data_IF_410590495277
#
_entry.id   IF_410590495277
#
_cell.length_a   1.000
_cell.length_b   1.000
_cell.length_c   1.000
_cell.angle_alpha   90.00
_cell.angle_beta   90.00
_cell.angle_gamma   90.00
#
_symmetry.space_group_name_H-M   'P 1'
#
loop_
_entity.id
_entity.type
_entity.pdbx_description
1 polymer ?
#
# COMPACT_ATOMS: atom_id res chain seq x y z
N UNK A 1 -29.89 32.14 -48.79
CA UNK A 1 -28.93 32.49 -48.72
C UNK A 1 -27.62 31.08 -47.93
N UNK A 2 -27.41 30.53 -48.54
CA UNK A 2 -27.19 29.13 -48.08
C UNK A 2 -25.41 29.11 -47.71
N UNK A 3 -25.20 28.73 -46.73
CA UNK A 3 -23.57 28.73 -47.00
C UNK A 3 -23.18 27.06 -46.73
N UNK A 4 -22.41 26.61 -48.12
CA UNK A 4 -22.16 25.15 -47.63
C UNK A 4 -20.67 25.38 -47.27
N UNK A 5 -20.51 24.39 -46.38
CA UNK A 5 -18.74 24.01 -45.72
C UNK A 5 -18.39 23.36 -46.60
N UNK A 6 -17.00 23.29 -47.22
CA UNK A 6 -16.43 22.55 -47.93
C UNK A 6 -15.32 21.33 -46.66
N UNK A 7 -15.71 19.90 -47.22
CA UNK A 7 -15.15 18.66 -47.08
C UNK A 7 -13.58 19.09 -47.13
N UNK A 8 -12.78 18.95 -46.04
CA UNK A 8 -11.34 18.63 -45.87
C UNK A 8 -10.84 17.14 -46.50
N UNK A 9 -9.40 16.49 -47.05
CA UNK A 9 -9.23 15.71 -47.48
C UNK A 9 -8.61 14.51 -46.76
N UNK A 10 -8.63 13.50 -46.98
CA UNK A 10 -7.85 12.45 -46.56
C UNK A 10 -6.25 12.35 -47.18
N UNK A 11 -5.31 11.79 -46.40
CA UNK A 11 -4.00 12.01 -47.11
C UNK A 11 -3.86 10.10 -46.56
N UNK A 12 -3.61 9.57 -47.68
CA UNK A 12 -3.29 8.26 -47.49
C UNK A 12 -1.76 8.24 -46.77
N UNK A 13 -1.14 7.42 -45.94
CA UNK A 13 0.00 6.92 -45.74
C UNK A 13 0.54 5.41 -46.62
N UNK A 14 1.08 5.52 -46.78
CA UNK A 14 1.59 3.68 -47.18
C UNK A 14 1.67 2.87 -46.27
N UNK A 15 1.20 1.62 -46.26
CA UNK A 15 2.22 -0.09 -45.43
C UNK A 15 3.09 -0.09 -46.18
N UNK A 16 4.04 -0.16 -45.58
CA UNK A 16 5.48 -1.06 -46.10
C UNK A 16 5.53 -2.07 -44.78
N UNK A 17 5.25 -3.14 -45.48
CA UNK A 17 5.70 -5.11 -45.30
C UNK A 17 6.61 -5.23 -44.58
N UNK A 18 6.49 -5.85 -43.27
CA UNK A 18 8.13 -6.43 -42.61
C UNK A 18 7.87 -7.97 -42.85
N UNK A 19 9.14 -8.55 -43.61
CA UNK A 19 9.25 -10.10 -44.07
C UNK A 19 9.08 -10.92 -42.49
N UNK A 20 8.16 -11.70 -42.66
CA UNK A 20 8.30 -12.88 -41.97
C UNK A 20 9.72 -13.68 -41.66
N UNK A 21 10.15 -14.21 -40.47
CA UNK A 21 11.11 -15.11 -40.68
C UNK A 21 10.60 -15.97 -39.23
N UNK A 22 10.85 -17.22 -39.51
CA UNK A 22 10.48 -18.57 -39.17
C UNK A 22 10.98 -19.02 -37.66
N UNK A 23 9.81 -19.31 -36.88
CA UNK A 23 10.78 -19.83 -35.37
C UNK A 23 11.82 -20.56 -35.30
N UNK A 24 12.57 -20.46 -34.68
CA UNK A 24 13.54 -21.51 -34.32
C UNK A 24 13.30 -22.00 -32.87
N UNK A 25 13.41 -23.33 -32.55
CA UNK A 25 12.65 -23.56 -31.17
C UNK A 25 13.76 -23.00 -30.31
N UNK A 26 13.58 -22.51 -29.17
CA UNK A 26 13.70 -21.95 -28.08
C UNK A 26 14.25 -23.24 -27.13
N UNK A 27 15.46 -23.66 -26.79
CA UNK A 27 16.16 -24.16 -25.44
C UNK A 27 15.41 -23.81 -24.18
N UNK A 28 15.57 -24.63 -23.31
CA UNK A 28 15.00 -24.32 -22.03
C UNK A 28 15.76 -22.41 -21.42
N UNK A 29 14.88 -21.46 -21.83
CA UNK A 29 15.55 -20.08 -21.85
C UNK A 29 15.94 -19.70 -20.12
N UNK A 30 17.55 -20.33 -20.01
CA UNK A 30 18.08 -19.80 -18.60
C UNK A 30 17.64 -18.08 -18.67
N UNK A 31 16.79 -18.17 -17.52
CA UNK A 31 16.05 -16.54 -17.45
C UNK A 31 17.26 -16.02 -16.54
N UNK A 32 18.07 -14.58 -16.62
CA UNK A 32 18.55 -14.26 -15.84
C UNK A 32 18.52 -13.87 -14.38
N UNK A 33 19.28 -13.74 -13.23
CA UNK A 33 18.83 -12.91 -11.89
C UNK A 33 18.55 -11.98 -12.55
N UNK A 34 17.27 -11.02 -12.24
CA UNK A 34 16.76 -9.43 -12.19
C UNK A 34 16.25 -9.43 -13.37
N UNK A 35 16.18 -10.29 -14.30
CA UNK A 35 15.47 -10.23 -15.56
C UNK A 35 13.69 -10.43 -15.27
N UNK A 36 13.03 -10.86 -14.50
CA UNK A 36 11.58 -10.54 -13.96
C UNK A 36 11.71 -10.39 -12.32
N UNK A 37 10.01 -10.34 -12.45
CA UNK A 37 9.70 -10.35 -10.66
C UNK A 37 9.58 -11.42 -10.40
N UNK A 38 9.27 -12.26 -10.78
CA UNK A 38 9.46 -13.86 -10.20
C UNK A 38 11.33 -14.35 -10.35
N UNK A 39 12.18 -13.91 -10.62
CA UNK A 39 13.56 -13.88 -9.67
C UNK A 39 14.18 -12.72 -10.40
N UNK A 40 14.05 -12.20 -9.11
CA UNK A 40 14.65 -10.29 -8.75
C UNK A 40 16.14 -11.15 -8.08
N UNK A 41 16.86 -10.09 -8.41
CA UNK A 41 18.12 -9.67 -8.50
C UNK A 41 18.39 -9.53 -7.15
N UNK A 42 19.14 -9.47 -5.96
CA UNK A 42 19.30 -9.17 -4.72
C UNK A 42 21.06 -8.51 -4.96
N UNK A 43 20.64 -6.90 -5.27
CA UNK A 43 21.74 -5.88 -5.36
C UNK A 43 22.11 -5.38 -4.23
N UNK A 44 23.64 -5.40 -3.75
CA UNK A 44 23.95 -4.43 -2.82
C UNK A 44 24.07 -3.07 -2.81
N UNK A 45 23.98 -2.37 -2.63
CA UNK A 45 23.85 -0.61 -2.17
C UNK A 45 25.52 -0.20 -2.17
N UNK A 46 26.46 0.09 -3.21
CA UNK A 46 27.50 0.34 -2.97
C UNK A 46 27.81 1.79 -2.59
N UNK A 47 27.11 2.59 -3.43
CA UNK A 47 27.44 3.41 -2.89
C UNK A 47 26.01 4.67 -3.13
N UNK A 48 26.11 6.31 -2.02
CA UNK A 48 24.78 6.30 -1.68
C UNK A 48 25.26 7.90 -1.76
N UNK A 49 24.53 9.49 -2.16
CA UNK A 49 24.71 10.36 -1.77
C UNK A 49 23.62 11.42 -1.79
N UNK A 50 23.65 12.42 -1.18
CA UNK A 50 22.33 13.48 -1.37
C UNK A 50 22.84 14.25 -2.64
N UNK A 51 21.77 14.36 -3.49
CA UNK A 51 21.84 15.39 -4.40
C UNK A 51 21.32 17.28 -4.47
N UNK A 52 20.73 16.95 -3.05
CA UNK A 52 20.37 18.33 -2.81
C UNK A 52 21.30 18.74 -1.40
N UNK A 53 21.19 20.36 -1.03
CA UNK A 53 22.03 20.73 -0.36
C UNK A 53 20.79 20.29 1.42
N UNK A 54 21.57 20.65 2.27
CA UNK A 54 21.02 20.73 3.64
C UNK A 54 19.65 21.15 4.07
N UNK A 55 19.92 22.55 3.24
CA UNK A 55 18.62 23.80 3.29
C UNK A 55 17.70 23.17 2.60
N UNK A 56 17.92 22.02 1.82
CA UNK A 56 16.61 21.76 0.67
C UNK A 56 15.75 20.74 1.24
N UNK A 57 16.71 19.82 2.53
CA UNK A 57 16.43 18.84 3.53
C UNK A 57 15.19 19.59 4.03
N UNK A 58 15.45 20.47 5.21
CA UNK A 58 14.90 21.09 5.80
C UNK A 58 13.64 21.67 5.20
N UNK A 59 13.79 21.65 3.79
CA UNK A 59 12.15 22.05 3.10
C UNK A 59 11.05 20.77 2.66
N UNK A 60 12.13 19.49 3.07
CA UNK A 60 11.51 18.26 2.54
C UNK A 60 11.31 17.55 1.33
N UNK A 61 12.91 18.33 0.82
CA UNK A 61 13.36 17.86 -0.71
C UNK A 61 14.48 17.52 -0.66
N UNK A 62 14.60 15.86 -0.71
CA UNK A 62 15.55 15.23 -0.48
C UNK A 62 15.30 13.94 -1.88
N UNK A 63 16.71 14.22 -2.67
CA UNK A 63 17.22 13.26 -4.06
C UNK A 63 18.37 12.57 -3.32
N UNK A 64 18.32 11.45 -3.83
CA UNK A 64 19.11 10.40 -3.19
C UNK A 64 19.63 9.79 -4.84
N UNK A 65 20.89 10.06 -4.95
CA UNK A 65 21.76 9.19 -5.65
C UNK A 65 22.43 7.65 -5.51
N UNK A 66 22.03 6.75 -5.77
CA UNK A 66 22.37 5.71 -5.45
C UNK A 66 22.76 4.47 -6.30
N UNK A 67 23.96 3.90 -6.23
CA UNK A 67 24.45 2.50 -6.65
C UNK A 67 24.65 1.40 -6.22
N UNK A 68 24.22 0.37 -7.63
CA UNK A 68 23.74 -0.95 -6.97
C UNK A 68 24.69 -1.66 -7.71
N UNK A 69 25.48 -2.58 -6.77
CA UNK A 69 26.32 -3.86 -7.87
C UNK A 69 25.40 -4.93 -8.20
N UNK A 70 25.43 -4.55 -9.63
CA UNK A 70 25.01 -5.98 -10.96
C UNK A 70 26.23 -6.47 -11.34
N UNK A 71 27.10 -6.81 -10.80
CA UNK A 71 28.38 -8.13 -10.97
C UNK A 71 27.54 -9.36 -11.01
N UNK A 72 27.73 -10.23 -12.44
CA UNK A 72 27.68 -11.04 -12.39
C UNK A 72 26.12 -11.68 -12.80
N UNK A 73 25.51 -10.28 -12.82
CA UNK A 73 24.14 -10.69 -13.27
C UNK A 73 23.76 -10.94 -14.81
N UNK A 74 24.82 -10.82 -15.74
CA UNK A 74 24.35 -10.99 -16.76
C UNK A 74 23.83 -9.45 -17.47
N UNK A 75 23.17 -8.83 -16.77
CA UNK A 75 22.01 -7.54 -17.30
C UNK A 75 22.65 -6.63 -17.80
N UNK A 76 21.77 -6.30 -18.90
CA UNK A 76 22.15 -4.65 -20.26
C UNK A 76 21.10 -3.92 -19.69
N UNK A 77 21.68 -2.82 -19.76
CA UNK A 77 20.68 -1.26 -19.55
C UNK A 77 21.51 -0.77 -20.65
N UNK A 78 20.06 0.44 -21.18
CA UNK A 78 20.82 1.74 -21.48
C UNK A 78 20.37 3.07 -21.11
N UNK A 79 20.90 3.96 -21.18
CA UNK A 79 19.67 5.17 -19.69
C UNK A 79 18.49 5.50 -20.84
N UNK A 80 17.76 5.81 -19.99
CA UNK A 80 16.35 6.10 -20.14
C UNK A 80 15.66 4.66 -20.00
N UNK A 81 16.25 3.41 -19.82
CA UNK A 81 15.71 2.56 -19.22
C UNK A 81 14.95 2.25 -17.62
N UNK A 82 14.02 2.03 -17.26
CA UNK A 82 13.62 1.28 -15.59
C UNK A 82 13.67 -0.19 -15.27
N UNK A 83 14.45 0.21 -14.44
CA UNK A 83 14.44 -0.98 -13.32
C UNK A 83 12.77 -1.17 -11.98
N UNK A 84 12.61 -2.30 -12.03
CA UNK A 84 11.48 -2.23 -11.03
C UNK A 84 12.21 -2.84 -9.52
N UNK A 85 12.17 -2.00 -8.72
CA UNK A 85 12.68 -2.45 -7.33
C UNK A 85 11.46 -2.68 -6.10
N UNK A 86 11.47 -3.99 -5.79
CA UNK A 86 10.57 -4.70 -4.87
C UNK A 86 10.98 -4.47 -3.50
N UNK A 87 10.32 -3.36 -2.95
CA UNK A 87 10.57 -2.76 -1.83
C UNK A 87 9.41 -3.55 -0.19
N UNK A 88 10.15 -3.96 0.89
CA UNK A 88 8.87 -4.57 1.62
C UNK A 88 7.51 -3.71 2.86
N UNK A 89 6.93 -4.12 2.81
CA UNK A 89 5.71 -3.21 3.52
C UNK A 89 6.55 -2.90 4.64
N UNK A 90 6.79 -1.69 5.31
CA UNK A 90 7.31 -1.34 6.77
C UNK A 90 6.57 -2.62 8.04
N UNK A 91 8.07 -2.46 8.51
CA UNK A 91 7.22 -3.61 9.85
C UNK A 91 6.77 -3.26 10.70
N UNK A 92 6.38 -2.54 10.76
CA UNK A 92 5.47 -1.51 11.93
C UNK A 92 4.22 -2.20 11.31
N UNK A 93 3.91 -1.99 10.21
CA UNK A 93 2.39 -2.51 9.64
C UNK A 93 2.57 -3.74 9.52
N UNK A 94 3.06 -4.74 9.12
CA UNK A 94 3.00 -5.79 9.43
C UNK A 94 3.13 -6.48 10.79
N UNK A 95 3.64 -5.98 11.86
CA UNK A 95 3.59 -6.38 12.79
C UNK A 95 2.41 -6.27 13.40
N UNK A 96 1.86 -5.02 12.90
CA UNK A 96 0.87 -4.37 13.57
C UNK A 96 -0.80 -5.44 12.93
N UNK A 97 -0.55 -5.30 11.58
CA UNK A 97 -1.36 -6.30 10.92
C UNK A 97 -1.76 -7.80 11.77
N UNK A 98 -0.15 -8.54 11.96
CA UNK A 98 -0.04 -10.15 12.86
C UNK A 98 -0.66 -9.80 14.44
N UNK A 99 -0.40 -8.69 15.33
CA UNK A 99 -0.89 -8.40 16.35
C UNK A 99 -2.26 -8.21 16.46
N UNK A 100 -2.87 -7.35 15.82
CA UNK A 100 -4.31 -7.44 15.56
C UNK A 100 -4.88 -8.14 15.24
N UNK A 101 -4.48 -9.50 14.63
CA UNK A 101 -5.53 -10.45 13.95
C UNK A 101 -4.78 -11.66 15.28
N UNK A 102 -3.61 -11.63 16.08
CA UNK A 102 -3.21 -12.77 16.88
C UNK A 102 -2.71 -14.00 16.18
N UNK A 103 -2.14 -13.43 14.80
CA UNK A 103 -1.68 -14.43 14.18
C UNK A 103 0.17 -14.37 14.44
N UNK A 104 1.03 -15.34 14.79
CA UNK A 104 1.93 -16.15 14.70
C UNK A 104 2.83 -15.33 13.37
N UNK A 105 3.77 -14.43 13.76
CA UNK A 105 4.73 -14.20 12.36
C UNK A 105 5.24 -15.38 11.83
N UNK A 106 5.98 -16.61 12.34
CA UNK A 106 6.65 -17.66 12.22
C UNK A 106 5.88 -18.63 11.83
N UNK A 107 4.63 -18.31 11.66
CA UNK A 107 3.66 -19.47 11.33
C UNK A 107 4.05 -20.00 10.00
N UNK A 108 4.30 -21.28 9.47
CA UNK A 108 4.69 -21.39 8.19
C UNK A 108 3.25 -21.70 7.78
N UNK A 109 3.54 -20.92 5.94
CA UNK A 109 2.39 -21.55 5.22
C UNK A 109 2.35 -22.16 4.06
N UNK A 110 1.94 -22.67 3.52
CA UNK A 110 1.44 -23.47 1.99
C UNK A 110 0.75 -22.53 1.57
N UNK A 111 1.07 -21.31 0.11
CA UNK A 111 0.40 -20.97 -0.75
C UNK A 111 -0.27 -21.66 -1.77
N UNK A 112 -1.23 -22.33 -1.49
CA UNK A 112 -1.76 -22.96 -3.21
C UNK A 112 -2.05 -22.16 -4.00
N UNK A 113 -0.72 -22.04 -5.07
CA UNK A 113 -0.88 -21.35 -6.33
C UNK A 113 -1.73 -22.05 -7.48
N UNK A 114 -1.70 -23.02 -7.25
CA UNK A 114 -2.77 -23.94 -8.21
C UNK A 114 -3.91 -23.58 -7.53
N UNK A 115 -4.65 -23.07 -8.86
CA UNK A 115 -6.05 -23.21 -8.56
C UNK A 115 -6.67 -24.97 -8.98
N UNK A 116 -6.73 -25.65 -8.12
CA UNK A 116 -7.74 -26.79 -8.87
C UNK A 116 -8.38 -26.81 -10.09
N UNK A 117 -9.02 -25.74 -10.15
CA UNK A 117 -10.34 -25.74 -11.02
C UNK A 117 -9.23 -25.49 -12.97
N UNK A 118 -9.80 -26.57 -13.25
CA UNK A 118 -9.37 -26.76 -15.11
C UNK A 118 -10.74 -25.82 -15.73
N UNK A 119 -10.82 -24.79 -16.38
CA UNK A 119 -10.72 -24.12 -17.46
C UNK A 119 -10.75 -22.78 -17.52
N UNK A 120 -11.60 -22.25 -18.48
CA UNK A 120 -11.42 -20.89 -19.28
C UNK A 120 -11.60 -19.37 -17.86
N UNK A 121 -12.25 -20.00 -16.60
CA UNK A 121 -12.42 -19.33 -15.77
C UNK A 121 -11.36 -19.34 -15.01
N UNK A 122 -10.43 -20.53 -14.60
CA UNK A 122 -9.01 -20.46 -13.86
C UNK A 122 -8.36 -19.96 -14.65
N UNK A 123 -8.21 -19.90 -15.89
CA UNK A 123 -7.37 -19.32 -16.88
C UNK A 123 -7.36 -17.63 -16.62
N UNK A 124 -9.08 -17.21 -16.60
CA UNK A 124 -8.79 -15.95 -16.38
C UNK A 124 -8.54 -15.03 -15.09
N UNK A 125 -9.10 -16.49 -13.95
CA UNK A 125 -8.32 -16.19 -12.27
C UNK A 125 -6.69 -15.87 -12.52
N UNK A 126 -6.54 -16.60 -13.23
CA UNK A 126 -4.84 -16.55 -13.23
C UNK A 126 -4.00 -15.57 -14.04
N UNK A 127 -4.78 -15.12 -14.94
CA UNK A 127 -4.50 -13.76 -15.37
C UNK A 127 -4.66 -12.47 -14.83
N UNK A 128 -5.69 -12.61 -13.89
CA UNK A 128 -5.88 -11.42 -13.22
C UNK A 128 -4.93 -11.38 -11.81
N UNK A 129 -4.19 -12.71 -11.48
CA UNK A 129 -3.72 -12.68 -10.32
C UNK A 129 -2.14 -13.39 -10.68
N UNK A 130 -1.70 -12.76 -11.61
CA UNK A 130 -0.30 -13.33 -12.17
C UNK A 130 0.45 -12.69 -11.47
N UNK A 131 0.56 -11.22 -11.38
CA UNK A 131 1.28 -10.13 -10.81
C UNK A 131 1.62 -10.89 -8.99
N UNK A 132 0.43 -11.23 -8.10
CA UNK A 132 0.63 -11.79 -7.18
C UNK A 132 1.06 -13.54 -7.06
N UNK A 133 0.91 -13.73 -7.95
CA UNK A 133 1.63 -15.30 -7.96
C UNK A 133 2.93 -15.46 -8.12
N UNK A 134 3.53 -14.42 -9.17
CA UNK A 134 4.84 -14.24 -9.09
C UNK A 134 5.13 -14.16 -8.23
N UNK A 135 5.13 -13.17 -7.10
CA UNK A 135 5.51 -12.85 -5.80
C UNK A 135 5.37 -14.10 -4.94
N UNK A 136 4.55 -14.60 -4.85
CA UNK A 136 4.36 -15.56 -4.43
C UNK A 136 5.00 -17.18 -4.68
N UNK A 137 5.95 -16.99 -5.98
CA UNK A 137 6.80 -18.29 -6.61
C UNK A 137 8.04 -17.66 -5.74
N UNK A 138 8.20 -15.96 -5.83
CA UNK A 138 9.78 -16.10 -5.42
C UNK A 138 10.29 -16.07 -3.78
N UNK A 139 9.13 -16.59 -3.02
CA UNK A 139 9.42 -16.80 -1.98
C UNK A 139 9.95 -18.37 -1.94
N UNK A 140 11.03 -18.21 -0.23
CA UNK A 140 11.43 -19.32 0.14
C UNK A 140 10.15 -20.34 -0.03
N UNK A 141 10.44 -21.64 0.04
CA UNK A 141 8.88 -22.94 0.78
C UNK A 141 9.82 -24.13 1.52
N UNK A 142 9.19 -23.85 2.74
CA UNK A 142 7.73 -23.05 3.11
C UNK A 142 8.29 -21.20 3.44
N UNK A 143 7.56 -20.84 3.41
CA UNK A 143 7.64 -19.61 3.74
C UNK A 143 6.83 -19.02 4.98
N UNK A 144 6.66 -17.88 6.00
CA UNK A 144 5.79 -17.21 7.31
C UNK A 144 5.00 -16.69 6.64
N UNK A 145 4.14 -16.54 7.46
CA UNK A 145 3.20 -15.44 7.77
C UNK A 145 3.76 -14.06 7.46
N UNK A 146 4.87 -13.65 8.04
CA UNK A 146 5.75 -12.38 7.88
C UNK A 146 6.09 -11.86 6.45
N UNK A 147 6.45 -12.99 5.87
CA UNK A 147 7.51 -12.75 4.53
C UNK A 147 6.04 -12.37 3.56
N UNK A 148 5.02 -13.60 3.51
CA UNK A 148 3.71 -12.98 2.79
C UNK A 148 3.48 -11.65 3.09
N UNK A 149 2.58 -11.15 4.37
CA UNK A 149 2.53 -9.66 4.43
C UNK A 149 3.59 -8.68 3.92
N UNK A 150 4.92 -8.99 4.10
CA UNK A 150 6.37 -7.87 4.29
C UNK A 150 6.43 -7.49 2.16
N UNK A 151 6.16 -8.59 2.07
CA UNK A 151 6.06 -8.99 0.55
C UNK A 151 5.69 -9.31 -0.95
N UNK A 152 4.54 -9.87 -0.75
CA UNK A 152 3.42 -10.34 -1.86
C UNK A 152 2.07 -9.14 -1.22
N UNK A 153 1.83 -8.69 -0.54
CA UNK A 153 0.62 -7.94 -0.93
C UNK A 153 0.57 -6.50 -0.12
N UNK A 154 -0.13 -5.42 -0.67
CA UNK A 154 -0.10 -4.14 -0.38
C UNK A 154 -0.68 -3.60 1.02
N UNK A 155 -0.19 -2.90 2.11
CA UNK A 155 -0.13 -2.83 3.08
C UNK A 155 -1.27 -1.23 3.19
N UNK A 156 -0.39 -0.99 2.25
CA UNK A 156 -0.57 0.89 2.52
C UNK A 156 -1.68 1.13 1.10
N UNK A 157 -1.68 0.61 0.53
CA UNK A 157 -2.84 1.05 -0.53
C UNK A 157 -4.07 1.42 -0.11
N UNK A 158 -4.66 2.34 -0.65
CA UNK A 158 -5.94 3.08 -0.09
C UNK A 158 -7.32 1.60 0.04
N UNK A 159 -7.64 1.16 0.67
CA UNK A 159 -8.42 0.47 1.22
C UNK A 159 -10.00 0.75 0.32
N UNK A 160 -9.99 -0.38 -0.40
CA UNK A 160 -11.21 -0.33 -1.25
C UNK A 160 -12.14 -0.63 -0.76
N UNK A 161 -13.70 -0.07 -0.83
CA UNK A 161 -15.15 -0.11 0.01
C UNK A 161 -15.38 -2.03 0.33
N UNK A 162 -14.48 -2.76 -0.52
CA UNK A 162 -14.52 -4.27 -1.12
C UNK A 162 -13.82 -4.76 0.65
N UNK A 163 -13.13 -4.38 0.98
CA UNK A 163 -12.22 -4.46 2.18
C UNK A 163 -13.16 -3.93 3.79
N UNK A 164 -13.46 -2.68 2.92
CA UNK A 164 -14.29 -1.80 4.43
C UNK A 164 -15.74 -3.39 4.48
N UNK A 165 -16.31 -3.12 3.40
CA UNK A 165 -17.64 -4.38 3.94
C UNK A 165 -16.79 -5.88 4.36
N UNK A 166 -15.99 -6.62 4.02
CA UNK A 166 -15.19 -7.66 4.70
C UNK A 166 -14.82 -7.24 5.78
N UNK A 167 -13.92 -5.96 6.46
CA UNK A 167 -14.06 -5.82 7.98
C UNK A 167 -15.33 -5.81 8.66
N UNK A 168 -16.19 -5.18 8.10
CA UNK A 168 -17.58 -4.79 8.79
C UNK A 168 -18.35 -6.00 9.61
N UNK A 169 -18.37 -7.33 8.25
CA UNK A 169 -18.79 -8.85 8.53
C UNK A 169 -17.90 -9.39 10.29
N UNK A 170 -17.25 -8.93 9.92
CA UNK A 170 -16.12 -9.18 11.63
C UNK A 170 -15.74 -8.04 12.46
N UNK A 171 -16.61 -7.17 13.00
CA UNK A 171 -16.82 -5.94 13.54
C UNK A 171 -17.96 -5.88 14.55
N UNK A 172 -18.18 -5.65 15.50
CA UNK A 172 -19.22 -5.28 16.68
C UNK A 172 -19.38 -4.19 17.05
N UNK A 173 -20.95 -4.11 17.87
CA UNK A 173 -21.02 -2.57 17.84
C UNK A 173 -20.81 -1.39 17.00
N UNK A 174 -20.73 -0.17 17.64
CA UNK A 174 -20.95 0.95 16.53
C UNK A 174 -19.77 0.57 15.36
N UNK A 175 -18.29 0.19 15.30
CA UNK A 175 -17.27 -0.23 14.29
C UNK A 175 -17.98 -0.49 13.12
N UNK A 176 -19.17 -1.70 13.06
CA UNK A 176 -19.70 -2.59 11.89
C UNK A 176 -20.66 -1.65 11.98
N UNK A 177 -21.45 -0.42 12.65
CA UNK A 177 -22.09 0.43 12.10
C UNK A 177 -21.68 1.44 10.84
N UNK A 178 -20.34 1.79 11.73
CA UNK A 178 -19.84 2.74 11.00
C UNK A 178 -18.87 2.20 9.58
N UNK A 179 -18.13 0.80 9.54
CA UNK A 179 -17.58 -0.05 8.72
C UNK A 179 -18.67 -0.39 7.56
N UNK A 180 -19.76 -0.48 7.47
CA UNK A 180 -21.32 -0.80 6.77
C UNK A 180 -22.05 0.69 6.26
N UNK A 181 -21.93 1.55 6.99
CA UNK A 181 -22.06 3.08 6.31
C UNK A 181 -20.81 3.13 5.08
N UNK A 182 -19.61 3.25 5.56
CA UNK A 182 -18.40 3.53 4.92
C UNK A 182 -18.05 2.72 3.72
N UNK A 183 -18.95 1.39 3.41
CA UNK A 183 -18.46 1.02 2.45
C UNK A 183 -19.91 1.13 1.84
N UNK A 184 -21.28 2.04 2.02
CA UNK A 184 -22.31 1.85 1.37
C UNK A 184 -22.22 3.09 0.09
N UNK A 185 -22.81 3.10 -0.89
CA UNK A 185 -23.04 4.33 -2.01
C UNK A 185 -23.29 5.69 -0.92
N UNK A 186 -24.36 5.93 -0.08
CA UNK A 186 -24.43 7.26 0.58
C UNK A 186 -23.47 6.91 1.68
N UNK A 187 -22.44 6.39 2.13
CA UNK A 187 -21.24 6.48 3.06
C UNK A 187 -20.41 7.13 1.88
N UNK A 188 -20.50 7.20 0.97
CA UNK A 188 -19.14 7.75 0.05
C UNK A 188 -18.25 8.99 0.51
N UNK A 189 -19.63 10.52 0.77
CA UNK A 189 -18.65 11.48 1.25
C UNK A 189 -18.25 11.21 2.57
N UNK A 190 -18.33 10.49 3.46
CA UNK A 190 -17.46 9.93 4.60
C UNK A 190 -15.60 9.19 4.17
N UNK A 191 -16.40 8.30 3.51
CA UNK A 191 -15.09 7.59 2.76
C UNK A 191 -14.36 8.60 2.03
N UNK A 192 -14.50 9.46 1.38
CA UNK A 192 -13.36 9.96 0.79
C UNK A 192 -12.79 11.05 1.71
N UNK A 193 -13.35 11.73 3.18
CA UNK A 193 -13.21 12.77 4.16
C UNK A 193 -12.06 11.87 5.24
N UNK A 194 -12.72 10.63 5.37
CA UNK A 194 -11.99 9.61 6.57
C UNK A 194 -11.01 8.98 6.20
N UNK A 195 -11.16 8.29 5.10
CA UNK A 195 -10.42 7.13 4.50
C UNK A 195 -9.74 7.89 3.31
N UNK A 196 -9.87 8.16 2.12
CA UNK A 196 -9.46 9.05 1.09
C UNK A 196 -8.27 10.14 1.60
N UNK A 197 -8.61 10.99 1.91
CA UNK A 197 -8.28 12.04 2.43
C UNK A 197 -7.15 11.97 3.29
N UNK A 198 -7.34 11.33 4.75
CA UNK A 198 -5.96 10.61 5.14
C UNK A 198 -5.41 9.56 4.79
N UNK A 199 -5.47 9.31 3.71
CA UNK A 199 -4.67 7.86 2.58
C UNK A 199 -4.19 7.06 4.44
N UNK A 200 -5.63 6.62 4.41
CA UNK A 200 -5.41 5.23 5.35
C UNK A 200 -5.12 4.10 4.95
N UNK A 201 -4.41 3.42 5.58
CA UNK A 201 -3.71 1.88 4.80
C UNK A 201 -4.42 1.05 5.88
N UNK A 202 -4.07 -0.24 5.30
CA UNK A 202 -5.37 -1.51 6.63
C UNK A 202 -4.76 -1.61 7.85
N UNK A 203 -3.86 -0.69 8.50
CA UNK A 203 -2.68 -0.60 9.71
C UNK A 203 -3.72 0.74 10.52
N UNK A 204 -4.04 1.39 9.59
CA UNK A 204 -4.75 2.63 10.42
C UNK A 204 -6.44 2.26 10.61
N UNK A 205 -7.04 1.19 9.36
CA UNK A 205 -8.27 0.81 9.46
C UNK A 205 -7.96 -0.08 11.19
N UNK A 206 -7.28 -1.32 11.29
CA UNK A 206 -7.16 -1.55 12.44
C UNK A 206 -7.21 -1.00 13.92
N UNK A 207 -6.59 0.23 13.66
CA UNK A 207 -6.44 1.51 14.89
C UNK A 207 -7.83 2.08 14.68
N UNK A 208 -8.63 2.06 13.85
CA UNK A 208 -10.11 2.89 13.76
C UNK A 208 -11.14 2.28 14.23
N UNK A 209 -11.02 1.09 13.98
CA UNK A 209 -11.96 0.04 14.23
C UNK A 209 -11.49 -0.98 14.51
N UNK A 210 -11.03 -1.17 15.74
CA UNK A 210 -10.40 -2.14 16.98
C UNK A 210 -11.21 -3.25 16.96
N UNK A 211 -12.55 -3.34 16.74
CA UNK A 211 -13.70 -4.86 17.31
C UNK A 211 -13.41 -5.59 15.66
N UNK A 212 -12.97 -5.40 14.50
CA UNK A 212 -13.08 -5.45 13.76
C UNK A 212 -12.20 -6.34 13.49
N UNK A 213 -12.27 -8.01 13.28
CA UNK A 213 -10.89 -8.95 13.33
C UNK A 213 -11.07 -10.22 12.45
N UNK A 214 -11.32 -9.83 11.20
CA UNK A 214 -11.30 -10.95 9.98
C UNK A 214 -10.44 -11.61 9.68
N UNK A 215 -10.49 -12.84 9.59
CA UNK A 215 -9.76 -14.02 9.32
C UNK A 215 -8.77 -13.09 8.07
N UNK A 216 -7.29 -14.25 8.28
CA UNK A 216 -6.74 -13.68 7.33
C UNK A 216 -6.14 -13.87 6.25
N UNK A 217 -6.79 -15.34 5.75
CA UNK A 217 -7.09 -15.69 4.38
C UNK A 217 -7.69 -14.65 3.44
N UNK A 218 -9.18 -14.20 4.22
CA UNK A 218 -10.13 -13.57 3.33
C UNK A 218 -9.85 -12.24 3.34
N UNK A 219 -8.78 -11.51 4.05
CA UNK A 219 -8.02 -10.37 3.82
C UNK A 219 -7.36 -10.63 2.96
N UNK A 220 -6.44 -11.44 2.89
CA UNK A 220 -5.28 -11.81 1.85
C UNK A 220 -5.91 -11.41 0.79
N UNK A 221 -6.91 -12.11 0.17
CA UNK A 221 -7.73 -12.49 -0.79
C UNK A 221 -8.34 -11.14 -1.34
N UNK A 222 -8.72 -10.16 -0.66
CA UNK A 222 -9.32 -8.50 -1.01
C UNK A 222 -8.18 -7.67 -1.08
N UNK A 223 -6.78 -7.75 -0.26
CA UNK A 223 -5.51 -6.69 -0.82
C UNK A 223 -5.66 -7.12 -2.12
N UNK A 224 -4.54 -5.91 -2.94
CA UNK A 224 -3.86 -5.76 -3.73
C UNK A 224 -2.49 -6.21 -4.14
N UNK A 225 -1.92 -7.14 -4.56
CA UNK A 225 -0.95 -7.29 -5.12
C UNK A 225 0.47 -6.65 -4.77
N UNK A 226 1.52 -6.84 -4.12
CA UNK A 226 2.62 -5.81 -3.95
C UNK A 226 3.08 -5.41 -5.33
N UNK A 227 3.53 -4.27 -5.63
CA UNK A 227 3.76 -3.94 -6.91
C UNK A 227 5.32 -3.25 -6.48
N UNK A 228 6.00 -3.73 -7.61
CA UNK A 228 7.14 -2.97 -7.93
C UNK A 228 7.07 -1.63 -8.08
N UNK A 229 8.05 -0.71 -7.68
CA UNK A 229 8.48 0.45 -8.05
C UNK A 229 9.06 0.99 -9.10
N UNK A 230 8.84 1.40 -9.81
CA UNK A 230 9.74 1.93 -11.30
C UNK A 230 10.68 3.05 -10.99
N UNK A 231 12.07 3.45 -11.47
CA UNK A 231 13.08 4.07 -11.34
C UNK A 231 14.16 3.96 -12.44
N UNK A 232 13.84 5.36 -13.05
CA UNK A 232 14.76 5.48 -14.44
C UNK A 232 16.00 5.54 -14.18
N UNK A 233 17.09 4.46 -14.99
CA UNK A 233 18.09 4.08 -15.05
C UNK A 233 18.82 5.91 -15.56
N UNK A 234 20.09 6.28 -14.37
CA UNK A 234 20.99 7.22 -14.54
C UNK A 234 22.03 7.10 -15.21
N UNK A 235 22.97 5.52 -15.58
CA UNK A 235 23.65 5.20 -15.76
C UNK A 235 23.49 4.27 -17.57
N UNK A 236 24.97 3.94 -18.10
CA UNK A 236 25.15 3.03 -18.68
C UNK A 236 25.83 1.91 -18.68
N UNK A 237 25.33 0.66 -19.09
CA UNK A 237 26.05 -0.39 -18.88
C UNK A 237 27.32 -0.58 -19.89
N UNK A 238 27.37 0.77 -20.39
CA UNK A 238 28.63 0.82 -21.43
C UNK A 238 29.79 1.74 -20.82
N UNK A 239 29.15 2.30 -19.73
CA UNK A 239 30.41 2.76 -18.62
C UNK A 239 30.78 1.72 -17.91
N UNK A 240 30.05 0.79 -17.18
CA UNK A 240 30.45 0.22 -15.97
C UNK A 240 29.29 -0.98 -16.32
N UNK A 241 29.28 -1.69 -16.31
CA UNK A 241 28.36 -2.98 -16.59
C UNK A 241 28.51 -3.61 -14.75
N UNK A 242 29.27 -3.19 -14.02
CA UNK A 242 29.36 -3.84 -12.60
C UNK A 242 28.02 -2.85 -11.80
N UNK A 243 27.98 -1.57 -12.69
CA UNK A 243 26.99 -0.29 -11.60
C UNK A 243 25.66 0.14 -12.13
N UNK A 244 24.93 -0.08 -11.44
CA UNK A 244 23.73 0.01 -11.90
C UNK A 244 23.42 1.38 -11.22
N UNK A 245 23.00 2.65 -11.71
CA UNK A 245 22.72 4.11 -10.83
C UNK A 245 21.46 4.49 -11.16
N UNK A 246 20.37 4.75 -9.74
CA UNK A 246 19.58 5.45 -9.95
C UNK A 246 18.95 6.50 -8.93
N UNK A 247 18.17 7.70 -9.35
CA UNK A 247 17.99 8.68 -8.59
C UNK A 247 16.38 8.90 -7.94
N UNK A 248 16.52 9.14 -6.73
CA UNK A 248 15.34 9.04 -6.40
C UNK A 248 15.01 10.49 -5.91
N UNK A 249 13.33 10.71 -5.76
CA UNK A 249 12.98 11.81 -4.42
C UNK A 249 12.71 10.81 -3.40
N UNK A 250 12.90 11.29 -2.03
CA UNK A 250 12.48 10.74 -0.56
C UNK A 250 10.91 11.15 -0.73
N UNK A 251 9.88 10.55 -0.85
CA UNK A 251 8.83 10.97 -0.80
C UNK A 251 8.22 11.54 0.73
N UNK A 252 7.64 12.68 0.99
CA UNK A 252 7.28 13.16 2.27
C UNK A 252 6.06 13.87 2.02
N UNK A 253 4.86 13.18 2.13
CA UNK A 253 3.29 14.37 2.40
C UNK A 253 2.81 14.55 3.36
N UNK A 254 1.79 15.45 3.68
CA UNK A 254 0.94 15.83 4.59
C UNK A 254 -0.43 15.40 3.70
N UNK A 255 -1.23 14.86 4.72
CA UNK A 255 -2.63 14.62 4.93
C UNK A 255 -3.27 14.72 6.17
N UNK A 256 -4.69 14.49 6.37
CA UNK A 256 -5.35 15.05 6.99
C UNK A 256 -5.50 16.40 7.12
N UNK A 257 -6.85 17.18 8.23
CA UNK A 257 -6.67 18.44 8.32
C UNK A 257 -5.43 19.12 8.82
N UNK A 258 -5.55 20.61 8.04
CA UNK A 258 -4.44 20.87 7.58
C UNK A 258 -2.78 20.51 8.04
N UNK A 259 -2.88 18.97 7.35
CA UNK A 259 -1.94 18.36 6.75
C UNK A 259 -1.30 17.84 8.11
N UNK A 260 -1.79 17.67 9.16
CA UNK A 260 -1.86 16.98 10.44
C UNK A 260 -0.57 16.17 10.59
N UNK A 261 -1.00 14.98 9.49
CA UNK A 261 -0.39 13.91 9.28
C UNK A 261 0.45 13.90 8.67
N UNK A 262 1.72 13.24 9.10
CA UNK A 262 2.86 12.85 7.87
C UNK A 262 3.08 11.90 7.14
N UNK A 263 2.64 11.61 5.82
CA UNK A 263 3.01 10.27 5.03
C UNK A 263 4.36 10.11 4.54
N UNK A 264 5.31 9.09 4.54
CA UNK A 264 6.05 9.01 3.72
C UNK A 264 6.03 7.47 2.23
N UNK A 265 6.59 7.95 1.50
CA UNK A 265 6.63 6.66 0.32
C UNK A 265 7.39 5.61 0.43
N UNK A 266 6.56 4.37 0.65
CA UNK A 266 7.32 3.15 1.30
C UNK A 266 8.39 2.84 0.61
N UNK A 267 8.95 2.83 -0.70
CA UNK A 267 9.60 2.24 -1.60
C UNK A 267 11.28 3.12 -1.39
N UNK A 268 10.36 4.42 -1.53
CA UNK A 268 11.93 5.84 -1.22
C UNK A 268 12.23 5.67 0.07
N UNK A 269 11.26 5.79 1.57
CA UNK A 269 12.00 5.25 2.78
C UNK A 269 12.53 4.13 2.66
N UNK A 270 12.39 2.74 1.88
CA UNK A 270 13.21 1.77 2.21
C UNK A 270 14.34 2.22 1.88
N UNK A 271 14.49 2.59 0.12
CA UNK A 271 15.84 2.94 0.02
C UNK A 271 16.52 4.15 0.43
N UNK A 272 16.14 5.10 1.47
CA UNK A 272 16.86 5.74 1.96
C UNK A 272 17.12 5.48 3.24
N UNK A 273 16.62 4.09 3.68
CA UNK A 273 16.85 3.20 4.90
C UNK A 273 18.20 2.67 4.53
N UNK A 274 18.44 2.10 3.27
CA UNK A 274 19.50 1.21 2.56
C UNK A 274 20.49 2.37 2.27
N UNK A 275 20.53 3.24 2.15
CA UNK A 275 21.31 4.13 1.72
C UNK A 275 22.46 4.62 2.98
N UNK A 276 21.39 4.64 4.25
CA UNK A 276 21.88 5.48 5.43
C UNK A 276 23.25 4.99 5.71
N UNK A 277 24.04 3.74 5.48
CA UNK A 277 25.22 3.40 5.96
C UNK A 277 26.21 4.30 4.58
N UNK A 278 26.23 4.43 3.61
CA UNK A 278 26.71 4.58 2.50
C UNK A 278 26.49 6.70 2.31
N UNK A 279 25.84 7.04 3.14
CA UNK A 279 25.70 8.30 3.03
C UNK A 279 26.64 8.50 3.93
N UNK A 280 26.62 7.97 5.29
CA UNK A 280 27.42 8.13 6.42
C UNK A 280 29.19 8.28 6.31
N UNK A 281 29.11 7.17 5.39
CA UNK A 281 30.57 7.17 4.63
C UNK A 281 31.16 8.30 3.41
N UNK A 282 30.05 9.33 2.99
CA UNK A 282 30.43 9.99 2.37
C UNK A 282 30.20 11.48 3.11
N UNK A 283 30.17 11.44 4.37
CA UNK A 283 30.25 12.43 5.25
C UNK A 283 28.65 13.51 5.28
N UNK A 284 27.58 12.75 4.63
CA UNK A 284 26.31 12.72 4.55
C UNK A 284 25.58 12.29 5.96
N UNK A 285 24.70 12.88 6.83
CA UNK A 285 23.77 12.24 7.70
C UNK A 285 22.19 12.03 7.21
N UNK A 286 21.90 11.13 7.10
CA UNK A 286 20.47 10.96 6.73
C UNK A 286 19.76 11.23 7.95
N UNK A 287 18.82 12.14 7.77
CA UNK A 287 17.25 12.37 8.44
C UNK A 287 17.00 11.59 9.70
N UNK A 288 16.45 11.60 10.87
CA UNK A 288 16.21 10.83 11.84
C UNK A 288 14.58 10.60 11.48
N UNK A 289 14.07 9.16 11.88
CA UNK A 289 13.21 8.99 11.66
C UNK A 289 12.16 9.66 12.29
N UNK A 290 10.78 10.30 11.68
CA UNK A 290 9.82 11.42 12.90
C UNK A 290 8.74 10.76 12.94
N UNK A 291 8.51 9.28 13.75
CA UNK A 291 7.64 8.17 13.89
C UNK A 291 6.80 8.72 15.26
N UNK A 292 6.30 10.03 15.27
CA UNK A 292 5.06 10.01 16.48
C UNK A 292 3.91 10.99 16.50
N UNK A 293 3.19 11.12 15.14
CA UNK A 293 2.02 11.99 15.48
C UNK A 293 0.95 11.52 14.96
N UNK A 294 0.75 10.45 14.05
CA UNK A 294 -0.43 9.80 13.26
C UNK A 294 -1.58 9.28 14.54
N UNK A 295 -1.24 8.70 15.01
CA UNK A 295 -2.56 8.46 15.90
C UNK A 295 -3.28 8.86 16.63
N UNK A 296 -2.91 10.25 17.46
CA UNK A 296 -3.86 11.11 17.71
C UNK A 296 -5.04 12.20 16.80
N UNK A 297 -4.60 12.04 15.35
CA UNK A 297 -4.20 12.68 14.34
C UNK A 297 -5.72 12.06 13.87
N UNK A 298 -5.90 10.60 13.88
CA UNK A 298 -6.32 9.28 13.45
C UNK A 298 -7.68 9.47 14.08
N UNK A 299 -7.54 9.61 15.29
CA UNK A 299 -8.61 9.54 16.57
C UNK A 299 -9.68 10.60 16.29
N UNK A 300 -8.94 11.92 16.06
CA UNK A 300 -9.59 12.95 15.19
C UNK A 300 -10.59 12.92 14.48
N UNK A 301 -10.28 12.39 13.34
CA UNK A 301 -10.71 11.86 12.38
C UNK A 301 -12.03 10.76 12.26
N UNK A 302 -11.80 9.68 13.16
CA UNK A 302 -12.77 9.03 13.27
C UNK A 302 -13.90 9.67 14.17
N UNK A 303 -13.94 10.52 15.10
CA UNK A 303 -14.97 11.51 15.40
C UNK A 303 -15.82 12.42 14.28
N UNK A 304 -14.68 12.82 13.77
CA UNK A 304 -15.59 13.36 11.90
C UNK A 304 -16.58 12.52 11.48
N UNK A 305 -16.15 10.82 11.32
CA UNK A 305 -16.89 10.41 10.46
C UNK A 305 -18.34 9.96 11.29
N UNK A 306 -17.97 10.05 12.71
CA UNK A 306 -19.37 9.84 13.38
C UNK A 306 -20.26 11.46 13.08
N UNK A 307 -19.66 12.49 12.79
CA UNK A 307 -20.69 13.81 12.75
C UNK A 307 -21.58 13.87 11.40
N UNK A 308 -20.87 13.11 10.33
CA UNK A 308 -20.94 12.40 9.09
C UNK A 308 -22.21 12.18 8.88
N UNK A 309 -21.61 10.54 9.53
CA UNK A 309 -22.81 9.09 9.91
C UNK A 309 -24.13 9.63 10.48
N UNK A 310 -24.06 10.37 11.71
CA UNK A 310 -25.25 11.18 12.61
C UNK A 310 -25.83 12.07 11.79
N UNK A 311 -25.25 13.05 11.02
CA UNK A 311 -25.40 14.37 10.02
C UNK A 311 -26.76 13.22 9.04
N UNK A 312 -26.16 12.18 8.46
CA UNK A 312 -26.88 11.55 7.08
C UNK A 312 -27.81 10.93 7.84
N UNK A 313 -27.91 9.88 8.63
CA UNK A 313 -29.14 9.58 9.57
C UNK A 313 -29.84 10.03 9.97
N UNK A 314 -29.61 11.37 10.49
CA UNK A 314 -30.67 12.15 10.67
C UNK A 314 -31.23 13.09 9.51
N UNK A 315 -30.75 13.23 7.81
CA UNK A 315 -31.61 13.60 6.97
C UNK A 315 -32.45 12.52 6.35
N UNK A 316 -32.06 11.27 6.61
CA UNK A 316 -33.32 10.16 5.83
C UNK A 316 -34.45 9.71 6.53
N UNK A 317 -35.45 10.82 7.37
CA UNK A 317 -36.54 10.74 7.89
C UNK A 317 -37.49 10.86 6.90
N UNK A 318 -38.43 9.76 6.03
CA UNK A 318 -39.73 10.11 5.62
C UNK A 318 -40.22 9.35 6.79
N UNK A 319 -41.60 10.65 6.65
CA UNK A 319 -42.82 10.40 7.96
C UNK A 319 -43.04 8.73 7.60
N UNK A 320 -43.25 8.59 8.59
CA UNK A 320 -43.89 7.18 9.19
C UNK A 320 -43.77 7.36 10.72
N UNK A 321 -45.57 6.74 10.58
CA UNK A 321 -46.36 7.18 11.84
C UNK A 321 -45.99 6.66 13.76
N UNK A 322 -46.34 8.01 14.33
CA UNK A 322 -45.92 8.48 15.32
C UNK A 322 -46.42 7.40 16.27
N UNK A 323 -46.43 6.27 16.92
CA UNK A 323 -47.06 5.18 17.52
C UNK A 323 -46.28 3.57 18.00
N UNK A 324 -45.22 3.48 17.16
CA UNK A 324 -44.45 2.24 17.13
C UNK A 324 -42.87 2.66 17.72
N UNK A 325 -42.70 3.84 17.86
CA UNK A 325 -40.91 4.55 18.75
C UNK A 325 -40.96 4.50 19.88
N UNK A 326 -42.37 4.18 20.56
CA UNK A 326 -42.48 4.41 21.49
C UNK A 326 -41.92 3.37 23.24
N UNK A 327 -41.28 2.30 22.73
CA UNK A 327 -41.28 0.96 23.09
C UNK A 327 -39.53 0.84 23.43
N UNK A 328 -38.52 1.40 22.74
CA UNK A 328 -37.20 0.88 23.31
C UNK A 328 -36.61 2.55 23.67
N UNK A 329 -36.98 3.51 24.26
CA UNK A 329 -36.46 4.58 25.03
C UNK A 329 -36.48 4.12 26.27
N UNK A 330 -36.21 3.32 27.09
CA UNK A 330 -36.24 3.14 28.35
C UNK A 330 -34.76 2.79 29.07
N UNK A 331 -33.72 2.86 28.72
CA UNK A 331 -32.65 2.10 29.19
C UNK A 331 -31.73 3.44 29.57
N UNK A 332 -31.33 4.36 29.02
CA UNK A 332 -30.29 5.22 29.21
C UNK A 332 -30.58 6.50 30.56
N UNK A 333 -30.77 5.84 31.43
CA UNK A 333 -30.89 7.19 33.46
C UNK A 333 -29.94 6.54 33.67
N UNK A 334 -28.58 6.83 33.51
CA UNK A 334 -27.56 6.99 35.04
C UNK A 334 -27.24 8.30 35.63
N UNK A 335 -27.94 8.56 36.58
CA UNK A 335 -27.09 9.87 37.30
C UNK A 335 -25.77 10.04 37.34
N UNK A 336 -25.46 11.16 37.68
CA UNK A 336 -24.35 11.79 37.99
C UNK A 336 -24.66 11.47 39.15
N UNK A 337 -23.22 10.68 40.14
CA UNK A 337 -22.87 11.02 41.12
C UNK A 337 -21.05 10.98 41.27
N UNK A 338 -20.73 12.46 42.14
CA UNK A 338 -19.99 12.76 42.08
C UNK A 338 -19.42 11.89 43.41
N UNK A 339 -18.12 11.70 43.60
CA UNK A 339 -17.57 11.01 44.92
C UNK A 339 -16.38 10.58 45.17
N UNK A 340 -15.31 11.50 45.87
CA UNK A 340 -14.00 11.24 46.45
C UNK A 340 -12.61 10.38 46.06
N UNK A 341 -11.56 10.19 46.13
CA UNK A 341 -10.23 10.07 46.34
C UNK A 341 -10.42 9.47 48.27
N UNK A 342 -9.75 8.41 48.45
CA UNK A 342 -8.09 8.72 48.77
C UNK A 342 -7.40 7.02 48.04
N UNK A 343 -6.11 7.11 47.83
CA UNK A 343 -5.26 7.10 48.64
C UNK A 343 -4.47 5.74 48.96
N UNK A 344 -3.44 4.96 48.37
CA UNK A 344 -2.38 4.65 48.79
C UNK A 344 -2.41 2.78 48.12
N UNK A 345 -1.25 2.44 47.48
CA UNK A 345 -0.21 1.09 47.82
C UNK A 345 -0.46 0.82 46.00
N UNK A 346 0.16 0.62 45.68
CA UNK A 346 2.03 -0.42 45.87
C UNK A 346 1.74 -1.98 45.47
N UNK A 347 2.90 -2.15 44.47
CA UNK A 347 3.53 -3.33 44.66
C UNK A 347 2.62 -4.38 43.78
N UNK A 348 2.87 -5.00 42.61
CA UNK A 348 3.59 -6.18 42.21
C UNK A 348 4.09 -6.37 40.39
N UNK A 349 4.71 -6.34 39.99
CA UNK A 349 5.93 -6.95 39.86
C UNK A 349 5.71 -8.01 38.56
#
# INVERSE_FOLDING_TARGET
RASARPRKRSSSHSSQSSPSSTGSGAGPVTTLPGSSRARPLLAKVVAARYLTTPASHAAGRRVVHMELDVRGSGLTWTPGDAIGVICPNETRHVDGVLRHLGCDPAARVVIDTATGDTGRDAERRRRRHRGTLDMFEALPRPCTLRQVLASCVDLDTLPKKTLLRLMAEHATGADKDRLMFLSSPEGTPAYLSVIEAQRCSLYDLFSLFPTSRPPLDAILSVLPPHSPRYYSLTSAASQDKSRMCIAFSVLEYAVGVDGAIKRRGLCSTFLERLACEKLAESGQSAVPDAAAGAAEALTAASAMADDVARAALASESPQLDADEARLSLAAFKLDGGVAEEPDSLAHLA
#
